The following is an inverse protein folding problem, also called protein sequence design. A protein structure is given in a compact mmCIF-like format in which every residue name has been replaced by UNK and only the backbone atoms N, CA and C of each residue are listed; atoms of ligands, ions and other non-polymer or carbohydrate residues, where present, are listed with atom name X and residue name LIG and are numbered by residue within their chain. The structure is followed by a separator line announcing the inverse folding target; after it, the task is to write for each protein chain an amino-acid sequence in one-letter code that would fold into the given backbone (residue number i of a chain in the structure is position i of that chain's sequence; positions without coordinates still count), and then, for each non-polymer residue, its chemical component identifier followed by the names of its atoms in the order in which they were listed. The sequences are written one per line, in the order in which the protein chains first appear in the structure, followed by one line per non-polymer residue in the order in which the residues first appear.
data_IF_228988917910
#
_entry.id   IF_228988917910
#
_cell.length_a   1.000
_cell.length_b   1.000
_cell.length_c   1.000
_cell.angle_alpha   90.00
_cell.angle_beta   90.00
_cell.angle_gamma   90.00
#
_symmetry.space_group_name_H-M   'P 1'
#
loop_
_entity.id
_entity.type
_entity.pdbx_description
1 polymer ?
#
# COMPACT_ATOMS: atom_id res chain seq x y z
N UNK A 1 3.95 -15.41 0.57
CA UNK A 1 3.21 -15.87 1.54
C UNK A 1 3.69 -14.71 2.37
N UNK A 2 3.13 -14.11 3.53
CA UNK A 2 3.46 -13.09 4.94
C UNK A 2 3.62 -13.97 5.66
N UNK A 3 4.48 -13.87 6.56
CA UNK A 3 4.68 -14.82 7.49
C UNK A 3 4.37 -13.82 9.00
N UNK A 4 4.03 -14.37 9.87
CA UNK A 4 4.13 -14.01 11.55
C UNK A 4 4.78 -13.28 11.46
N UNK A 5 4.81 -11.50 12.25
CA UNK A 5 5.30 -10.50 12.29
C UNK A 5 5.69 -10.08 11.25
N UNK A 6 5.70 -10.08 10.10
CA UNK A 6 6.06 -9.29 8.96
C UNK A 6 4.85 -8.09 8.74
N UNK A 7 5.32 -6.80 8.60
CA UNK A 7 5.19 -5.60 8.38
C UNK A 7 5.04 -5.09 6.65
N UNK A 8 3.42 -4.83 6.84
CA UNK A 8 2.61 -4.34 5.85
C UNK A 8 2.16 -3.14 6.19
N UNK A 9 1.92 -1.77 4.60
CA UNK A 9 1.73 -0.97 4.73
C UNK A 9 0.18 -0.60 3.95
N UNK A 10 -0.31 -0.15 4.22
CA UNK A 10 -2.00 -0.05 3.97
C UNK A 10 -1.91 1.95 3.69
N UNK A 11 -2.88 2.48 2.47
CA UNK A 11 -3.21 3.77 2.76
C UNK A 11 -4.35 3.92 4.12
N UNK A 12 -4.55 5.20 4.41
CA UNK A 12 -5.35 5.72 5.48
C UNK A 12 -5.70 7.40 4.71
N UNK A 13 -7.28 7.36 5.29
CA UNK A 13 -8.23 6.70 6.15
C UNK A 13 -8.71 5.64 5.47
N UNK A 14 -8.94 4.51 6.39
CA UNK A 14 -9.71 3.49 5.78
C UNK A 14 -8.94 2.04 5.36
N UNK A 15 -9.34 1.01 6.50
CA UNK A 15 -8.75 -0.07 5.82
C UNK A 15 -9.35 -1.04 4.85
N UNK A 16 -8.66 -1.21 3.83
CA UNK A 16 -9.08 -2.53 2.36
C UNK A 16 -8.44 -3.59 2.58
N UNK A 17 -8.34 -4.32 1.53
CA UNK A 17 -7.51 -5.68 1.56
C UNK A 17 -6.74 -5.41 0.63
N UNK A 18 -6.17 -4.54 0.45
CA UNK A 18 -4.59 -3.96 -0.77
C UNK A 18 -3.64 -3.02 0.36
N UNK A 19 -2.39 -3.61 0.03
CA UNK A 19 -1.15 -3.20 1.24
C UNK A 19 0.23 -3.69 0.28
N UNK A 20 0.81 -2.84 0.65
CA UNK A 20 2.36 -2.84 0.03
C UNK A 20 3.62 -2.90 0.85
N UNK A 21 4.75 -3.63 0.45
CA UNK A 21 6.09 -3.48 1.58
C UNK A 21 6.66 -2.13 1.75
N UNK A 22 7.56 -2.06 2.47
CA UNK A 22 8.22 -1.07 2.93
C UNK A 22 9.47 -0.59 2.04
N UNK A 23 9.92 -1.42 1.00
CA UNK A 23 10.97 -1.03 -0.12
C UNK A 23 9.80 -0.12 -1.60
N UNK A 24 8.65 -0.23 -1.27
CA UNK A 24 7.63 0.56 -2.29
C UNK A 24 7.42 2.00 -1.49
N UNK A 25 7.36 1.89 0.16
CA UNK A 25 7.34 3.18 0.41
C UNK A 25 8.00 4.26 0.30
N UNK A 26 9.50 3.26 0.53
CA UNK A 26 10.90 3.64 0.82
C UNK A 26 11.43 4.68 -0.93
N UNK A 27 10.66 3.66 -2.04
CA UNK A 27 11.16 4.13 -2.81
C UNK A 27 10.23 5.65 -3.58
N UNK A 28 8.50 5.92 -3.04
CA UNK A 28 8.09 7.17 -3.31
C UNK A 28 8.87 8.16 -2.27
N UNK A 29 9.70 8.09 -1.63
CA UNK A 29 10.40 9.18 -0.69
C UNK A 29 9.70 10.28 -0.54
N UNK A 30 8.52 9.71 0.45
CA UNK A 30 7.70 10.40 1.09
C UNK A 30 6.25 11.58 0.20
N UNK A 31 6.97 10.96 -1.03
CA UNK A 31 5.68 11.92 -2.58
C UNK A 31 4.86 10.78 -2.07
N UNK A 32 3.48 11.45 -2.50
CA UNK A 32 1.99 10.65 -2.12
C UNK A 32 1.93 10.04 -3.76
N UNK A 33 2.05 11.25 -4.63
CA UNK A 33 1.97 11.15 -5.95
C UNK A 33 2.93 9.42 -6.20
N UNK A 34 4.29 9.70 -5.86
CA UNK A 34 5.18 8.52 -6.39
C UNK A 34 4.39 7.26 -5.81
N UNK A 35 4.37 7.17 -5.02
CA UNK A 35 3.43 5.90 -4.21
C UNK A 35 2.64 5.83 -4.88
N UNK A 36 1.77 6.28 -5.24
CA UNK A 36 -0.04 5.94 -5.44
C UNK A 36 0.31 5.44 -6.90
N UNK A 37 0.91 6.66 -7.87
CA UNK A 37 0.96 5.71 -9.02
C UNK A 37 2.27 4.57 -9.57
N UNK A 38 3.29 4.51 -8.30
CA UNK A 38 3.80 3.23 -8.12
C UNK A 38 2.97 2.09 -8.24
N UNK A 39 1.67 1.89 -7.27
CA UNK A 39 1.09 1.34 -7.03
C UNK A 39 -0.54 1.39 -7.69
N UNK A 40 -0.43 1.70 -9.46
CA UNK A 40 -1.69 1.97 -9.67
C UNK A 40 -3.18 2.40 -9.53
N UNK A 41 -2.75 3.13 -8.88
CA UNK A 41 -4.19 3.49 -7.74
C UNK A 41 -4.37 4.88 -8.04
N UNK A 42 -5.67 4.77 -8.83
CA UNK A 42 -6.18 6.47 -8.84
C UNK A 42 -6.65 7.51 -7.90
N UNK A 43 -6.38 8.58 -8.60
CA UNK A 43 -6.35 9.28 -6.79
C UNK A 43 -8.29 9.59 -7.23
N UNK A 44 -8.88 9.74 -6.06
CA UNK A 44 -9.77 9.84 -5.73
C UNK A 44 -10.43 11.47 -6.04
N UNK A 45 -11.58 11.33 -7.13
CA UNK A 45 -11.92 12.81 -7.81
C UNK A 45 -12.28 13.64 -7.05
N UNK A 46 -12.79 14.17 -5.87
CA UNK A 46 -12.88 14.91 -5.03
C UNK A 46 -11.78 15.04 -3.99
N UNK A 47 -10.65 13.82 -3.69
CA UNK A 47 -10.15 14.24 -2.30
C UNK A 47 -8.64 14.02 -2.64
N UNK A 48 -8.47 13.40 -3.95
CA UNK A 48 -7.03 12.78 -4.74
C UNK A 48 -6.35 12.07 -3.72
N UNK A 49 -5.22 11.52 -4.25
CA UNK A 49 -4.38 10.74 -3.36
C UNK A 49 -4.63 10.27 -1.88
N UNK A 50 -4.54 9.64 -1.39
CA UNK A 50 -4.82 9.14 0.36
C UNK A 50 -3.03 10.01 0.86
N UNK A 51 -3.21 10.77 1.58
CA UNK A 51 -2.36 11.19 2.05
C UNK A 51 -1.61 10.60 3.83
N UNK A 52 -1.82 9.43 3.88
CA UNK A 52 -1.94 9.00 5.33
C UNK A 52 -0.99 7.51 4.56
N UNK A 53 -0.97 6.77 5.57
CA UNK A 53 -0.26 5.35 5.88
C UNK A 53 -0.38 4.74 7.09
N UNK A 54 -0.48 3.86 6.75
CA UNK A 54 -1.10 2.52 7.98
C UNK A 54 0.13 1.59 8.08
N UNK A 55 0.75 1.66 9.40
CA UNK A 55 1.30 -0.25 9.25
C UNK A 55 0.76 -0.77 10.21
N UNK A 56 0.49 -1.98 9.21
CA UNK A 56 0.12 -2.78 10.01
C UNK A 56 1.30 -4.81 10.13
N UNK A 57 0.81 -5.01 11.70
CA UNK A 57 1.96 -6.72 11.71
C UNK A 57 0.64 -7.59 11.12
N UNK A 58 1.27 -8.84 10.87
CA UNK A 58 0.92 -9.95 10.09
C UNK A 58 0.94 -10.88 11.42
N UNK A 59 -0.38 -11.10 12.10
CA UNK A 59 -0.33 -11.66 13.48
C UNK A 59 -0.31 -12.94 12.99
N UNK A 60 -0.20 -13.99 11.97
CA UNK A 60 0.06 -15.21 11.91
C UNK A 60 0.02 -15.14 10.02
N UNK A 61 1.09 -16.37 10.05
CA UNK A 61 0.89 -16.85 8.46
C UNK A 61 -0.47 -16.42 7.86
N UNK A 62 -0.34 -15.58 6.67
CA UNK A 62 -1.48 -15.19 5.35
C UNK A 62 -0.96 -15.25 4.29
N UNK A 63 -2.13 -16.47 3.29
CA UNK A 63 -1.70 -16.17 2.10
C UNK A 63 -2.25 -14.74 1.50
N UNK A 64 -1.38 -14.03 0.95
CA UNK A 64 -1.92 -12.73 0.13
C UNK A 64 -1.32 -13.36 -1.54
N UNK A 65 -2.01 -12.71 -2.19
CA UNK A 65 -1.89 -12.21 -3.73
C UNK A 65 -0.87 -11.55 -3.53
N UNK A 66 0.09 -12.13 -4.04
CA UNK A 66 1.78 -10.85 -4.55
C UNK A 66 1.85 -10.52 -5.69
N UNK A 67 2.03 -9.41 -6.25
CA UNK A 67 2.16 -8.92 -7.53
C UNK A 67 3.00 -7.80 -7.41
N UNK A 68 3.71 -7.83 -8.75
CA UNK A 68 3.99 -5.87 -9.21
C UNK A 68 3.03 -4.93 -9.70
N UNK A 69 2.88 -4.12 -9.34
CA UNK A 69 1.47 -3.33 -9.88
C UNK A 69 2.18 -2.66 -11.48
N UNK A 70 2.37 -3.53 -12.47
CA UNK A 70 2.60 -2.87 -14.15
C UNK A 70 1.71 -2.20 -14.48
N UNK A 71 2.70 -1.21 -15.24
CA UNK A 71 1.80 -0.27 -15.64
C UNK A 71 1.30 -0.33 -16.79
N UNK A 72 0.03 -0.32 -17.63
CA UNK A 72 -0.22 -0.11 -18.90
C UNK A 72 -0.18 0.72 -19.76
N UNK A 73 0.25 2.10 -18.93
CA UNK A 73 0.18 3.23 -19.25
C UNK A 73 0.99 4.34 -18.50
N UNK A 74 2.18 4.59 -18.87
CA UNK A 74 2.98 5.29 -18.45
C UNK A 74 2.61 6.92 -18.26
N UNK A 75 1.84 7.49 -18.97
CA UNK A 75 1.41 9.00 -19.03
C UNK A 75 0.31 8.94 -18.28
N UNK A 76 -0.66 8.32 -17.93
CA UNK A 76 -1.62 8.90 -17.60
C UNK A 76 -1.64 8.05 -16.12
N UNK A 77 -1.03 6.69 -15.97
CA UNK A 77 -1.01 5.88 -14.59
C UNK A 77 -0.20 6.03 -13.83
N UNK A 78 1.25 6.76 -14.63
CA UNK A 78 2.43 6.47 -13.62
C UNK A 78 3.57 5.22 -14.07
N UNK A 79 4.88 5.27 -13.80
CA UNK A 79 5.65 3.76 -14.43
C UNK A 79 4.92 2.28 -13.25
N UNK A 80 4.44 2.45 -12.21
CA UNK A 80 3.94 1.52 -11.60
C UNK A 80 5.46 0.78 -10.89
N UNK A 81 5.56 -0.66 -10.70
CA UNK A 81 6.71 -1.50 -10.26
C UNK A 81 6.36 -1.23 -8.92
N UNK A 82 5.42 -1.12 -7.94
CA UNK A 82 5.65 -1.33 -6.57
C UNK A 82 4.96 -2.64 -6.39
N UNK A 83 5.56 -3.42 -5.11
CA UNK A 83 4.94 -4.67 -4.95
C UNK A 83 3.40 -4.24 -4.26
N UNK A 84 2.78 -5.50 -4.45
CA UNK A 84 0.89 -5.35 -3.79
C UNK A 84 0.89 -7.01 -2.89
N UNK A 85 -0.07 -6.17 -2.46
CA UNK A 85 -0.36 -7.96 -1.54
C UNK A 85 -1.85 -7.42 -1.22
N UNK A 86 -2.32 -8.42 -1.98
CA UNK A 86 -3.82 -8.58 -1.83
C UNK A 86 -3.66 -9.67 -0.57
N UNK A 87 -4.66 -9.05 0.75
CA UNK A 87 -5.60 -10.11 1.89
C UNK A 87 -6.71 -9.79 1.51
N UNK A 88 -8.00 -11.06 1.35
CA UNK A 88 -9.39 -11.15 1.46
C UNK A 88 -9.70 -10.98 2.68
N UNK A 89 -8.98 -11.67 3.73
CA UNK A 89 -9.22 -12.09 4.95
C UNK A 89 -8.54 -10.98 6.27
N UNK A 90 -7.83 -9.91 6.06
CA UNK A 90 -7.36 -8.78 6.48
C UNK A 90 -7.58 -8.37 8.11
N UNK A 91 -8.60 -8.28 8.07
CA UNK A 91 -9.29 -7.69 9.48
C UNK A 91 -8.84 -9.06 10.50
N UNK A 92 -8.65 -9.71 9.86
CA UNK A 92 -8.54 -11.27 11.19
C UNK A 92 -6.74 -11.30 11.12
N UNK A 93 -6.19 -10.89 10.07
CA UNK A 93 -5.05 -11.42 10.21
C UNK A 93 -4.00 -10.60 10.34
N UNK A 94 -3.59 -8.89 9.97
CA UNK A 94 -3.39 -7.52 10.48
C UNK A 94 -3.99 -7.46 11.63
N UNK A 95 -3.10 -6.06 12.47
CA UNK A 95 -3.54 -5.19 13.45
C UNK A 95 -2.67 -4.18 13.19
N UNK A 96 -3.23 -3.09 13.23
CA UNK A 96 -2.54 -1.75 13.30
C UNK A 96 -1.28 -1.53 14.22
N UNK A 97 -0.02 -0.68 14.01
CA UNK A 97 1.11 -0.70 14.37
C UNK A 97 0.94 0.92 14.35
N UNK A 98 1.19 1.34 15.52
CA UNK A 98 1.03 2.65 16.03
C UNK A 98 0.24 3.99 15.55
N UNK A 99 0.49 5.01 15.22
CA UNK A 99 -0.41 6.03 14.49
C UNK A 99 -0.44 6.06 13.05
N UNK A 100 -1.31 6.69 12.88
CA UNK A 100 -1.20 6.85 11.04
C UNK A 100 -0.16 8.41 11.02
N UNK A 101 0.84 7.86 9.93
CA UNK A 101 1.20 8.79 9.74
C UNK A 101 1.44 9.73 8.06
N UNK A 102 1.64 11.28 7.75
CA UNK A 102 1.57 11.74 6.43
C UNK A 102 2.75 11.57 5.79
N UNK A 103 1.69 11.35 4.61
CA UNK A 103 3.02 11.48 2.96
C UNK A 103 2.64 13.00 2.04
N UNK A 104 3.49 13.12 1.94
CA UNK A 104 2.96 14.48 1.30
C UNK A 104 3.98 15.55 0.91
N UNK A 105 4.74 15.08 0.09
CA UNK A 105 5.66 15.88 -0.67
C UNK A 105 4.59 15.46 -2.62
#
# INVERSE_FOLDING_TARGET
MLKEGDIVYGGAPGQSGFYFDKATLEAANGSRQKLWESLQVLPHEKYGFRSKIQMYRVKREAIAGTGQALSPDTEMLGSGGGTQFFLSNYKKVLEPIGLQFDIGM
#
